data_IF_292136209422
#
_entry.id   IF_292136209422
#
_cell.length_a   1.000
_cell.length_b   1.000
_cell.length_c   1.000
_cell.angle_alpha   90.00
_cell.angle_beta   90.00
_cell.angle_gamma   90.00
#
_symmetry.space_group_name_H-M   'P 1'
#
loop_
_entity.id
_entity.type
_entity.pdbx_description
1 polymer ?
#
# COMPACT_ATOMS: atom_id res chain seq x y z
N UNK A 1 5.89 21.18 -18.20
CA UNK A 1 5.98 19.29 -18.01
C UNK A 1 5.49 19.36 -16.58
N UNK A 2 4.35 18.83 -16.59
CA UNK A 2 3.63 19.07 -15.32
C UNK A 2 4.34 17.78 -14.03
N UNK A 3 4.54 18.75 -13.10
CA UNK A 3 4.96 17.91 -12.04
C UNK A 3 3.67 17.68 -11.29
N UNK A 4 3.13 16.58 -11.82
CA UNK A 4 1.59 16.17 -11.38
C UNK A 4 2.29 15.58 -9.59
N UNK A 5 2.12 16.88 -8.74
CA UNK A 5 2.19 16.47 -7.29
C UNK A 5 1.88 15.24 -6.73
N UNK A 6 2.49 14.08 -6.69
CA UNK A 6 2.28 13.10 -5.67
C UNK A 6 2.01 13.76 -4.07
N UNK A 7 1.64 14.58 -3.78
CA UNK A 7 1.66 15.30 -2.74
C UNK A 7 0.42 15.22 -2.35
N UNK A 8 -0.55 14.53 -2.80
CA UNK A 8 -1.80 13.54 -2.08
C UNK A 8 -1.09 12.78 -1.47
N UNK A 9 -0.66 12.87 -0.46
CA UNK A 9 -0.56 11.92 0.73
C UNK A 9 -1.06 10.81 0.69
N UNK A 10 -0.55 9.64 0.69
CA UNK A 10 -1.36 7.70 0.79
C UNK A 10 -2.27 7.99 1.97
N UNK A 11 -3.03 8.51 2.27
CA UNK A 11 -4.31 8.19 2.66
C UNK A 11 -5.00 6.91 2.87
N UNK A 12 -4.91 6.33 4.49
CA UNK A 12 -5.75 4.98 4.66
C UNK A 12 -6.63 5.07 4.62
N UNK A 13 -7.52 6.23 4.77
CA UNK A 13 -8.95 6.21 4.39
C UNK A 13 -9.19 5.68 2.85
N UNK A 14 -8.34 6.43 1.90
CA UNK A 14 -8.67 6.10 0.52
C UNK A 14 -8.29 4.86 0.05
N UNK A 15 -7.28 4.32 0.90
CA UNK A 15 -6.58 2.93 0.40
C UNK A 15 -7.74 2.27 1.18
N UNK A 16 -8.49 2.43 2.20
CA UNK A 16 -9.67 1.33 2.86
C UNK A 16 -10.50 1.58 2.00
N UNK A 17 -11.08 2.84 1.21
CA UNK A 17 -12.07 2.78 0.69
C UNK A 17 -11.60 1.87 -0.79
N UNK A 18 -10.71 2.29 -1.52
CA UNK A 18 -10.60 1.38 -2.72
C UNK A 18 -10.33 -0.33 -2.67
N UNK A 19 -10.05 -0.60 -0.82
CA UNK A 19 -10.12 -1.89 -0.68
C UNK A 19 -11.12 -2.68 -0.61
N UNK A 20 -12.69 -1.73 -0.29
CA UNK A 20 -13.62 -1.81 -0.49
C UNK A 20 -14.00 -2.14 -1.41
N UNK A 21 -13.90 -1.25 -2.47
CA UNK A 21 -14.63 -1.40 -3.84
C UNK A 21 -14.25 -3.16 -4.19
N UNK A 22 -12.77 -3.49 -4.10
CA UNK A 22 -12.25 -4.65 -4.59
C UNK A 22 -12.85 -6.03 -3.75
N UNK A 23 -13.47 -5.62 -2.67
CA UNK A 23 -13.74 -6.82 -1.36
C UNK A 23 -13.34 -8.49 -2.59
N UNK A 24 -13.90 -8.59 -3.39
CA UNK A 24 -13.41 -10.03 -3.62
C UNK A 24 -12.75 -10.39 -5.10
N UNK A 25 -12.04 -9.22 -5.25
CA UNK A 25 -11.09 -9.25 -6.37
C UNK A 25 -9.75 -9.62 -6.19
N UNK A 26 -8.94 -10.29 -6.57
CA UNK A 26 -7.17 -10.25 -6.15
C UNK A 26 -6.86 -9.17 -6.70
N UNK A 27 -6.57 -7.99 -5.60
CA UNK A 27 -5.47 -6.93 -5.28
C UNK A 27 -4.10 -6.70 -5.51
N UNK A 28 -3.52 -7.61 -5.54
CA UNK A 28 -2.28 -8.23 -5.66
C UNK A 28 -1.69 -9.45 -4.57
N UNK A 29 -0.58 -9.34 -5.01
CA UNK A 29 0.41 -10.45 -4.32
C UNK A 29 1.12 -9.61 -3.20
N UNK A 30 1.38 -10.52 -2.09
CA UNK A 30 2.07 -10.22 -1.06
C UNK A 30 3.69 -10.51 -1.16
N UNK A 31 4.47 -9.87 -0.80
CA UNK A 31 6.21 -9.56 -0.64
C UNK A 31 6.29 -9.45 -2.29
N UNK A 32 5.45 -8.54 -3.19
CA UNK A 32 5.87 -8.42 -4.42
C UNK A 32 6.10 -6.64 -4.50
N UNK A 33 7.51 -6.61 -5.24
CA UNK A 33 7.25 -4.86 -5.18
C UNK A 33 6.40 -4.35 -5.77
N UNK A 34 6.51 -4.62 -7.25
CA UNK A 34 5.60 -3.88 -8.24
C UNK A 34 3.75 -4.59 -8.08
N UNK A 35 3.41 -5.69 -7.55
CA UNK A 35 2.34 -6.75 -7.39
C UNK A 35 1.55 -6.51 -5.89
N UNK A 36 2.24 -5.89 -5.03
CA UNK A 36 1.65 -5.86 -3.96
C UNK A 36 0.28 -4.94 -3.68
N UNK A 37 -0.89 -5.42 -2.70
CA UNK A 37 -2.15 -4.59 -2.57
C UNK A 37 -1.53 -2.89 -2.88
N UNK A 38 -0.48 -2.79 -1.81
CA UNK A 38 -0.50 -1.29 -1.82
C UNK A 38 0.36 -0.47 -3.38
N UNK A 39 1.46 -1.26 -4.22
CA UNK A 39 1.67 -1.38 -5.51
C UNK A 39 0.40 -0.99 -6.11
N UNK A 40 -0.52 -2.38 -6.39
CA UNK A 40 -1.42 -1.83 -7.10
C UNK A 40 -2.16 -0.47 -7.31
N UNK A 41 -2.29 -0.70 -5.64
CA UNK A 41 -3.59 0.85 -5.50
C UNK A 41 -3.10 1.91 -6.32
N UNK A 42 -1.29 2.20 -5.77
CA UNK A 42 -0.66 3.35 -6.31
C UNK A 42 -0.62 3.52 -7.77
N UNK A 43 -0.26 2.71 -8.67
CA UNK A 43 -0.52 2.24 -9.80
C UNK A 43 -1.94 2.77 -10.32
N UNK A 44 -2.87 1.93 -9.84
CA UNK A 44 -4.03 2.57 -10.46
C UNK A 44 -4.67 4.22 -9.88
N UNK A 45 -3.80 4.86 -9.19
CA UNK A 45 -3.86 6.24 -8.52
C UNK A 45 -2.94 6.75 -9.85
N UNK A 46 -2.18 6.53 -10.08
CA UNK A 46 -1.17 7.10 -10.96
C UNK A 46 -1.01 7.19 -12.17
N UNK A 47 -1.61 5.86 -12.87
CA UNK A 47 -1.94 5.82 -13.92
C UNK A 47 -0.31 5.08 -14.19
N UNK A 48 0.42 5.25 -13.51
CA UNK A 48 1.98 4.74 -13.92
C UNK A 48 1.80 3.62 -12.82
N UNK A 49 3.19 2.73 -14.01
CA UNK A 49 3.45 1.33 -12.78
C UNK A 49 4.33 2.02 -11.50
N UNK A 50 3.67 1.48 -10.24
CA UNK A 50 4.27 1.85 -9.71
C UNK A 50 4.59 0.61 -8.35
N UNK A 51 6.27 0.71 -7.69
CA UNK A 51 6.33 -0.58 -6.63
C UNK A 51 6.45 0.15 -5.51
N UNK A 52 6.45 -0.71 -4.41
CA UNK A 52 6.95 -0.67 -2.80
C UNK A 52 7.88 -1.47 -2.37
N UNK A 53 9.12 -0.79 -1.74
CA UNK A 53 9.95 -1.70 -1.23
C UNK A 53 10.45 -1.40 -0.06
N UNK A 54 10.30 -2.40 1.25
CA UNK A 54 10.48 -1.99 2.23
C UNK A 54 10.14 -0.56 2.90
N UNK A 55 10.74 0.69 3.28
CA UNK A 55 10.41 2.13 3.66
C UNK A 55 9.68 2.76 2.51
N UNK A 56 10.14 2.02 0.81
CA UNK A 56 9.58 3.10 -0.02
C UNK A 56 8.60 2.94 -1.10
N UNK A 57 8.48 3.57 -2.26
CA UNK A 57 7.55 3.67 -2.76
C UNK A 57 7.81 4.62 -4.21
N UNK A 58 7.70 4.00 -5.25
CA UNK A 58 8.18 4.92 -6.63
C UNK A 58 7.87 4.26 -7.76
N UNK A 59 8.32 4.91 -8.30
CA UNK A 59 7.38 4.70 -10.16
C UNK A 59 8.93 3.74 -10.64
N UNK A 60 8.44 2.33 -11.23
CA UNK A 60 9.07 1.28 -11.99
C UNK A 60 10.79 2.34 -12.90
N UNK A 61 9.62 3.17 -13.53
CA UNK A 61 10.68 3.42 -14.75
C UNK A 61 12.10 4.75 -13.86
N UNK A 62 12.16 4.61 -12.41
CA UNK A 62 12.89 6.01 -12.19
C UNK A 62 13.79 5.27 -10.94
N UNK A 63 14.98 5.37 -11.19
CA UNK A 63 15.98 4.97 -10.01
C UNK A 63 15.26 5.05 -8.83
N UNK A 64 15.73 4.35 -7.74
CA UNK A 64 15.51 3.46 -6.80
C UNK A 64 15.74 4.76 -5.67
N UNK A 65 17.11 5.76 -5.69
CA UNK A 65 17.02 6.96 -5.14
C UNK A 65 15.84 8.06 -5.28
N UNK A 66 15.44 8.04 -6.30
CA UNK A 66 13.99 9.24 -6.33
C UNK A 66 12.60 8.41 -5.58
N UNK A 67 12.70 7.38 -4.92
CA UNK A 67 11.35 6.87 -4.21
C UNK A 67 10.99 7.29 -3.25
N UNK A 68 9.95 8.06 -2.68
CA UNK A 68 9.47 8.58 -1.53
C UNK A 68 9.12 7.49 -0.35
N UNK A 69 9.41 7.94 0.54
CA UNK A 69 9.32 7.35 2.25
C UNK A 69 7.74 7.21 2.15
N UNK A 70 7.31 5.59 2.72
CA UNK A 70 6.00 5.68 2.83
C UNK A 70 5.59 6.10 4.12
N UNK A 71 4.32 6.12 4.42
CA UNK A 71 3.69 6.26 5.37
C UNK A 71 3.66 5.76 6.42
N UNK A 72 3.85 5.82 8.15
CA UNK A 72 4.13 4.38 9.08
C UNK A 72 2.96 3.47 8.89
N UNK A 73 1.68 3.88 8.26
CA UNK A 73 0.91 2.98 8.43
C UNK A 73 1.09 1.67 7.12
N UNK A 74 1.49 2.73 5.81
CA UNK A 74 1.73 1.75 4.53
C UNK A 74 2.81 0.59 5.24
N UNK A 75 4.05 0.84 6.01
CA UNK A 75 5.01 0.22 6.18
C UNK A 75 4.48 -1.02 6.65
N UNK A 76 3.79 -0.51 7.86
CA UNK A 76 2.91 -1.64 8.73
C UNK A 76 2.15 -2.73 8.19
N UNK A 77 1.65 -2.17 7.04
CA UNK A 77 0.64 -3.23 6.24
C UNK A 77 1.98 -3.81 5.64
N UNK A 78 2.75 -3.59 4.79
CA UNK A 78 3.60 -4.47 4.14
C UNK A 78 3.96 -5.44 5.17
N UNK A 79 4.69 -4.68 5.80
CA UNK A 79 5.62 -6.17 7.11
C UNK A 79 4.34 -7.27 7.59
N UNK A 80 2.93 -6.74 7.56
CA UNK A 80 2.09 -7.81 8.16
C UNK A 80 1.75 -8.83 6.79
N UNK A 81 1.87 -7.84 5.42
CA UNK A 81 1.61 -9.44 4.38
C UNK A 81 2.80 -10.00 4.01
N UNK A 82 4.00 -9.32 4.47
CA UNK A 82 5.06 -10.71 4.04
C UNK A 82 5.06 -11.59 4.93
N UNK A 83 4.12 -11.83 6.29
CA UNK A 83 3.23 -13.31 6.57
C UNK A 83 2.76 -14.23 5.91
N UNK A 84 2.19 -13.95 4.58
CA UNK A 84 1.43 -14.07 3.57
C UNK A 84 2.09 -14.43 2.13
N UNK A 85 3.72 -14.17 2.51
CA UNK A 85 4.22 -13.80 1.09
C UNK A 85 3.97 -14.30 -0.08
N UNK A 86 4.06 -14.38 -1.23
CA UNK A 86 3.98 -14.63 -2.42
C UNK A 86 2.21 -15.37 -2.82
N UNK A 87 1.52 -15.42 -1.87
CA UNK A 87 0.31 -15.55 -2.03
C UNK A 87 -0.90 -14.45 -2.78
N UNK A 88 -1.82 -15.12 -3.88
CA UNK A 88 -2.84 -13.83 -3.76
C UNK A 88 -3.31 -13.25 -3.28
N UNK A 89 -3.45 -11.86 -3.10
CA UNK A 89 -4.44 -11.29 -1.24
C UNK A 89 -5.84 -10.60 -2.71
N UNK A 90 -6.87 -11.01 -1.95
CA UNK A 90 -8.06 -10.44 -2.18
C UNK A 90 -8.55 -9.34 -1.46
N UNK A 91 -9.34 -7.62 -2.09
CA UNK A 91 -9.36 -6.39 -0.79
C UNK A 91 -10.23 -6.79 0.37
N UNK A 92 -10.41 -8.32 0.38
CA UNK A 92 -11.24 -7.89 1.87
C UNK A 92 -10.16 -8.93 2.96
N UNK A 93 -8.83 -9.59 2.21
CA UNK A 93 -7.83 -10.19 3.23
C UNK A 93 -7.20 -8.53 3.70
N UNK A 94 -6.63 -8.20 2.45
CA UNK A 94 -5.97 -6.86 2.66
C UNK A 94 -6.69 -5.94 3.61
N UNK A 95 -7.97 -5.55 3.37
CA UNK A 95 -9.09 -5.21 4.25
C UNK A 95 -9.15 -5.57 5.93
N UNK A 96 -8.78 -7.03 6.19
CA UNK A 96 -8.79 -7.40 7.46
C UNK A 96 -7.59 -7.29 8.20
N UNK A 97 -6.01 -7.04 6.78
CA UNK A 97 -4.75 -6.82 7.54
C UNK A 97 -4.85 -5.51 7.69
N UNK A 98 -4.92 -4.11 7.02
CA UNK A 98 -5.02 -3.12 7.43
C UNK A 98 -6.07 -2.76 8.82
N UNK A 99 -7.47 -3.45 9.21
CA UNK A 99 -8.24 -2.99 10.40
C UNK A 99 -7.07 -3.48 11.56
N UNK A 100 -6.36 -4.35 12.11
CA UNK A 100 -5.66 -5.03 12.74
C UNK A 100 -4.52 -3.64 13.30
N UNK A 101 -3.70 -2.39 12.46
CA UNK A 101 -3.16 -1.90 12.01
C UNK A 101 -3.81 -0.35 12.83
N UNK A 102 -5.08 -0.31 12.22
CA UNK A 102 -5.74 0.52 12.74
C UNK A 102 -6.11 0.56 14.42
N UNK A 103 -6.01 -0.66 14.78
CA UNK A 103 -6.51 -0.90 16.16
C UNK A 103 -5.10 -0.83 17.01
N UNK A 104 -3.85 -1.07 16.31
CA UNK A 104 -3.00 -0.80 17.57
C UNK A 104 -2.44 0.96 17.52
N UNK A 105 -2.56 1.45 16.33
CA UNK A 105 -2.40 2.99 16.41
C UNK A 105 -3.36 3.53 17.73
N UNK A 106 -4.49 2.98 17.84
CA UNK A 106 -5.24 3.67 18.82
C UNK A 106 -5.35 3.50 19.87
N UNK A 107 -4.35 2.35 20.18
CA UNK A 107 -4.45 2.12 21.49
C UNK A 107 -2.36 2.83 22.19
N UNK A 108 -2.12 3.07 20.94
CA UNK A 108 -0.83 3.33 21.69
C UNK A 108 -0.79 5.33 21.51
N UNK A 109 -1.98 5.82 21.40
CA UNK A 109 -2.82 7.08 21.72
C UNK A 109 -3.02 7.21 22.80
N UNK A 110 -3.39 6.41 23.55
CA UNK A 110 -4.51 6.12 25.19
C UNK A 110 -3.22 5.47 26.41
N UNK A 111 -2.10 5.28 25.82
CA UNK A 111 -1.15 5.11 26.77
C UNK A 111 0.07 6.16 27.12
#
# INVERSE_FOLDING_TARGET
MEITVIDDALQVEQFQGWLSTHATQVVGRAGMCFLSPLATWISERTGCLCGTDDLFYGRAAVANCSWHLLPQWAVRFNARLERIAFCPVTGLEALQELAHIKTTIVFTQAA
#
